data_IF_870010137552
#
_entry.id   IF_870010137552
#
_cell.length_a   1.000
_cell.length_b   1.000
_cell.length_c   1.000
_cell.angle_alpha   90.00
_cell.angle_beta   90.00
_cell.angle_gamma   90.00
#
_symmetry.space_group_name_H-M   'P 1'
#
loop_
_entity.id
_entity.type
_entity.pdbx_description
1 polymer ?
#
# COMPACT_ATOMS: atom_id res chain seq x y z
N UNK A 1 -2.81 18.11 16.35
CA UNK A 1 -1.90 18.98 16.00
C UNK A 1 -1.92 19.32 14.20
N UNK A 2 -1.27 20.00 14.14
CA UNK A 2 -0.80 20.76 12.51
C UNK A 2 -0.31 20.08 11.32
N UNK A 3 0.35 18.56 11.89
CA UNK A 3 0.82 18.33 10.94
C UNK A 3 0.05 17.00 9.60
N UNK A 4 1.37 16.80 9.23
CA UNK A 4 0.52 16.28 7.84
C UNK A 4 0.34 15.08 7.81
N UNK A 5 0.43 14.20 8.80
CA UNK A 5 0.55 12.64 8.81
C UNK A 5 1.28 12.06 7.83
N UNK A 6 2.72 12.29 8.03
CA UNK A 6 3.49 11.93 6.81
C UNK A 6 4.43 10.59 7.33
N UNK A 7 4.42 10.71 8.52
CA UNK A 7 5.24 10.06 9.34
C UNK A 7 4.90 8.63 10.19
N UNK A 8 5.19 7.27 10.35
CA UNK A 8 5.06 6.42 11.06
C UNK A 8 4.95 6.77 12.91
N UNK A 9 3.80 6.34 13.36
CA UNK A 9 3.58 6.87 14.91
C UNK A 9 3.02 5.54 15.54
N UNK A 10 2.93 4.96 16.83
CA UNK A 10 2.61 4.46 17.51
C UNK A 10 1.81 5.09 18.99
N UNK A 11 1.28 4.17 19.84
CA UNK A 11 0.36 4.63 21.05
C UNK A 11 0.66 3.34 21.60
N UNK A 12 1.45 3.33 22.82
CA UNK A 12 2.13 2.87 23.77
C UNK A 12 1.23 2.88 25.26
N UNK A 13 0.33 1.72 25.36
CA UNK A 13 0.43 1.59 26.73
C UNK A 13 0.67 0.95 27.65
N UNK A 14 2.35 0.68 27.67
CA UNK A 14 3.06 0.04 28.36
C UNK A 14 2.73 -2.08 28.23
N UNK A 15 1.99 -2.25 28.22
CA UNK A 15 1.81 -3.94 28.24
C UNK A 15 1.65 -3.86 26.49
N UNK A 16 1.20 -2.92 25.93
CA UNK A 16 0.98 -3.55 24.28
C UNK A 16 1.20 -1.86 23.67
N UNK A 17 1.02 -2.47 22.44
CA UNK A 17 1.48 -0.93 21.17
C UNK A 17 0.73 -0.70 20.58
N UNK A 18 0.11 0.07 19.85
CA UNK A 18 -0.59 0.01 19.01
C UNK A 18 -0.24 1.46 17.41
N UNK A 19 0.09 0.73 16.47
CA UNK A 19 1.07 1.25 15.35
C UNK A 19 0.31 0.78 14.21
N UNK A 20 1.19 1.52 12.88
CA UNK A 20 0.50 0.94 11.91
C UNK A 20 0.90 -0.67 11.24
N UNK A 21 0.29 -1.45 10.79
CA UNK A 21 0.66 -2.86 10.72
C UNK A 21 1.97 -2.90 10.24
N UNK A 22 2.79 -3.80 10.74
CA UNK A 22 3.73 -4.56 10.51
C UNK A 22 4.00 -5.88 9.98
N UNK A 23 3.91 -5.92 8.75
CA UNK A 23 3.66 -7.46 8.37
C UNK A 23 4.36 -8.39 8.98
N UNK A 24 5.95 -8.27 9.23
CA UNK A 24 6.64 -9.17 9.51
C UNK A 24 6.48 -9.54 11.11
N UNK A 25 5.98 -8.02 11.86
CA UNK A 25 6.13 -8.29 13.43
C UNK A 25 5.45 -9.57 13.80
N UNK A 26 6.07 -10.89 14.08
CA UNK A 26 5.65 -11.48 15.39
C UNK A 26 5.06 -11.29 16.46
N UNK A 27 5.34 -9.80 16.85
CA UNK A 27 4.83 -9.55 18.41
C UNK A 27 3.26 -9.34 18.41
N UNK A 28 2.84 -10.29 19.65
CA UNK A 28 1.59 -10.36 19.40
C UNK A 28 1.39 -8.87 20.19
N UNK A 29 2.20 -8.13 21.26
CA UNK A 29 1.91 -6.96 22.03
C UNK A 29 1.96 -5.96 20.63
N UNK A 30 2.30 -5.65 19.23
CA UNK A 30 2.00 -4.74 18.52
C UNK A 30 0.59 -5.40 18.15
N UNK A 31 -0.51 -4.14 18.37
CA UNK A 31 -1.59 -3.91 17.60
C UNK A 31 -1.98 -3.00 16.00
N UNK A 32 -2.96 -3.44 15.40
CA UNK A 32 -3.13 -2.74 13.94
C UNK A 32 -4.11 -1.51 14.77
N UNK A 33 -3.32 -0.14 14.42
CA UNK A 33 -4.11 0.97 14.82
C UNK A 33 -5.24 1.13 14.18
N UNK A 34 -5.69 0.28 12.65
CA UNK A 34 -6.59 0.35 12.16
C UNK A 34 -8.10 -0.41 12.68
N UNK A 35 -7.48 -1.09 13.26
CA UNK A 35 -8.38 -2.29 13.72
C UNK A 35 -8.72 -2.16 15.15
N UNK A 36 -8.56 -1.08 16.09
CA UNK A 36 -8.49 -0.97 17.31
C UNK A 36 -9.70 0.49 17.55
N UNK A 37 -10.09 0.52 19.17
CA UNK A 37 -11.22 1.32 19.22
C UNK A 37 -10.53 2.20 20.30
N UNK A 38 -11.02 3.38 20.45
CA UNK A 38 -9.86 4.42 21.69
C UNK A 38 -11.28 3.63 22.85
N UNK A 39 -12.03 3.44 22.66
CA UNK A 39 -13.12 2.97 24.09
C UNK A 39 -12.15 1.23 24.47
N UNK A 40 -11.88 0.77 23.67
CA UNK A 40 -11.49 -0.42 23.49
C UNK A 40 -10.24 -0.69 25.09
N UNK A 41 -9.64 0.39 24.82
CA UNK A 41 -8.14 0.89 25.44
C UNK A 41 -8.22 1.71 26.67
N UNK A 42 -8.87 2.95 26.68
CA UNK A 42 -9.29 3.43 27.35
C UNK A 42 -10.57 3.91 27.89
N UNK A 43 -10.67 3.19 29.45
CA UNK A 43 -11.99 3.11 29.70
C UNK A 43 -12.53 3.30 31.19
N UNK A 44 -11.63 4.08 31.54
CA UNK A 44 -11.79 4.99 32.57
C UNK A 44 -11.02 6.23 32.88
N UNK A 45 -11.03 7.09 33.54
CA UNK A 45 -10.94 8.04 33.74
C UNK A 45 -9.78 8.48 34.44
N UNK A 46 -8.75 9.36 33.92
CA UNK A 46 -7.20 9.30 34.60
C UNK A 46 -6.13 8.64 33.96
N UNK A 47 -6.84 7.24 32.99
CA UNK A 47 -5.98 6.98 32.29
C UNK A 47 -4.80 7.36 30.85
N UNK A 48 -3.95 6.87 30.87
CA UNK A 48 -2.71 7.81 29.84
C UNK A 48 -2.49 6.53 28.92
N UNK A 49 -1.86 7.27 28.28
CA UNK A 49 -1.09 6.52 26.64
C UNK A 49 -0.04 7.52 26.04
N UNK A 50 1.02 7.11 25.65
CA UNK A 50 1.67 8.00 25.36
C UNK A 50 1.72 7.96 23.82
N UNK A 51 1.67 8.81 22.54
CA UNK A 51 1.35 8.84 21.98
C UNK A 51 3.04 9.17 21.17
N UNK A 52 3.45 8.52 20.24
CA UNK A 52 5.22 9.07 19.39
C UNK A 52 4.58 9.29 17.98
N UNK A 53 4.82 10.15 17.55
CA UNK A 53 5.00 10.79 16.04
C UNK A 53 6.21 10.92 15.73
N UNK A 54 6.04 10.78 13.99
CA UNK A 54 7.71 10.59 13.68
C UNK A 54 8.70 9.89 14.42
N UNK A 55 9.11 8.87 14.03
CA UNK A 55 10.38 8.02 15.03
C UNK A 55 11.77 8.67 14.68
N UNK A 56 12.15 9.19 13.37
CA UNK A 56 13.22 10.47 13.19
C UNK A 56 12.88 11.55 14.55
N UNK A 57 12.04 12.36 14.29
CA UNK A 57 12.03 13.55 15.25
C UNK A 57 11.56 13.35 16.34
N UNK A 58 10.89 11.79 17.07
CA UNK A 58 10.76 11.36 18.76
C UNK A 58 9.33 12.76 18.86
N UNK A 59 8.56 12.89 18.44
CA UNK A 59 7.75 14.27 18.74
C UNK A 59 6.53 13.06 19.83
N UNK A 60 7.01 13.41 21.08
CA UNK A 60 6.24 12.46 22.07
C UNK A 60 5.19 13.13 22.85
N UNK A 61 3.86 12.90 22.77
CA UNK A 61 2.62 13.50 23.16
C UNK A 61 2.50 12.48 24.37
N UNK A 62 1.90 13.35 25.50
CA UNK A 62 0.94 12.09 26.28
C UNK A 62 -0.78 12.54 26.38
N UNK A 63 -1.36 11.28 26.02
CA UNK A 63 -2.93 11.85 26.37
C UNK A 63 -3.74 10.99 27.15
N UNK A 64 -4.73 12.08 27.92
CA UNK A 64 -5.53 11.65 29.25
C UNK A 64 -6.53 11.34 29.03
N UNK A 65 -7.34 10.10 29.30
CA UNK A 65 -8.79 10.40 29.42
C UNK A 65 -8.89 10.71 30.56
N UNK A 66 -9.81 12.40 30.65
CA UNK A 66 -10.23 13.19 31.29
C UNK A 66 -11.11 12.66 31.92
N UNK A 67 -12.18 12.76 31.03
CA UNK A 67 -14.11 12.32 31.38
C UNK A 67 -14.47 11.59 30.16
N UNK A 68 -15.42 10.86 30.64
CA UNK A 68 -16.31 9.98 29.86
C UNK A 68 -17.34 10.70 30.17
N UNK A 69 -18.45 10.91 28.95
CA UNK A 69 -19.29 12.07 28.89
C UNK A 69 -20.58 11.19 28.04
N UNK A 70 -21.97 10.98 28.01
CA UNK A 70 -22.93 11.21 27.10
C UNK A 70 -22.89 11.80 25.58
N UNK A 71 -23.05 11.19 24.39
CA UNK A 71 -23.04 11.71 23.27
C UNK A 71 -23.97 13.11 23.14
N UNK A 72 -23.37 14.36 22.70
CA UNK A 72 -24.65 15.19 22.76
C UNK A 72 -25.29 15.44 20.85
N UNK A 73 -26.67 15.08 21.21
CA UNK A 73 -27.32 14.72 19.83
C UNK A 73 -26.67 15.91 18.89
N UNK A 74 -26.65 17.04 18.99
CA UNK A 74 -26.00 18.54 17.91
C UNK A 74 -24.73 18.36 17.55
N UNK A 75 -23.94 17.83 18.93
CA UNK A 75 -22.47 18.48 17.90
C UNK A 75 -22.04 17.32 17.41
N UNK A 76 -21.12 18.15 16.67
CA UNK A 76 -19.97 16.81 15.52
C UNK A 76 -18.52 17.12 16.04
N UNK A 77 -18.58 15.77 16.26
CA UNK A 77 -16.97 15.45 17.21
C UNK A 77 -16.12 14.95 15.97
N UNK A 78 -14.77 15.23 15.93
CA UNK A 78 -14.36 15.50 17.10
C UNK A 78 -14.35 17.10 17.22
N UNK A 79 -14.11 17.40 18.60
CA UNK A 79 -14.20 19.08 18.52
C UNK A 79 -13.41 19.60 19.91
N UNK A 80 -12.37 20.63 19.50
CA UNK A 80 -11.63 20.81 20.10
C UNK A 80 -12.30 21.68 21.23
N UNK A 81 -11.94 22.25 22.82
CA UNK A 81 -12.14 22.77 23.58
C UNK A 81 -11.76 24.01 23.93
N UNK A 82 -10.62 23.70 24.14
CA UNK A 82 -9.38 24.68 24.42
C UNK A 82 -7.66 23.75 23.80
N UNK A 83 -6.99 24.81 24.03
CA UNK A 83 -5.43 24.61 23.81
C UNK A 83 -4.43 25.54 23.95
N UNK A 84 -3.39 25.56 23.94
CA UNK A 84 -2.38 26.72 24.09
C UNK A 84 -1.26 26.45 22.79
N UNK A 85 -0.81 27.75 22.57
CA UNK A 85 0.66 27.20 21.80
C UNK A 85 0.58 27.00 21.25
N UNK A 86 1.58 27.33 19.64
CA UNK A 86 1.26 26.87 18.28
C UNK A 86 2.06 25.43 17.93
N UNK A 87 1.75 24.43 17.34
CA UNK A 87 2.17 23.20 16.93
C UNK A 87 3.70 23.28 16.60
N UNK A 88 4.38 22.65 16.98
CA UNK A 88 5.88 22.84 16.03
C UNK A 88 5.46 22.41 14.73
N UNK A 89 6.70 23.68 13.83
CA UNK A 89 6.40 22.71 12.06
C UNK A 89 6.91 21.28 12.42
N UNK A 90 6.24 20.60 10.83
CA UNK A 90 7.15 19.24 10.71
C UNK A 90 8.34 19.62 10.62
N UNK A 91 9.15 17.88 10.50
CA UNK A 91 10.70 18.11 10.08
C UNK A 91 11.57 19.04 10.71
N UNK A 92 10.66 19.80 11.76
CA UNK A 92 11.84 20.91 12.60
C UNK A 92 13.02 20.24 13.39
N UNK A 93 13.32 19.07 13.47
CA UNK A 93 14.54 18.37 13.96
C UNK A 93 13.97 17.75 15.24
N UNK A 94 12.76 17.68 15.72
CA UNK A 94 12.15 17.42 17.18
C UNK A 94 12.44 18.63 18.18
N UNK A 95 12.47 17.96 19.08
CA UNK A 95 12.44 19.35 19.79
C UNK A 95 13.50 20.21 20.32
N UNK A 96 14.47 19.13 19.73
CA UNK A 96 16.07 20.09 19.99
C UNK A 96 16.19 21.17 18.65
N UNK A 97 15.88 20.76 17.71
CA UNK A 97 15.82 21.57 16.30
C UNK A 97 14.13 22.86 16.71
N UNK A 98 13.22 21.94 17.30
CA UNK A 98 12.32 23.03 17.29
C UNK A 98 13.17 24.49 18.26
N UNK A 99 13.81 24.06 19.48
CA UNK A 99 14.03 25.53 20.49
C UNK A 99 15.54 26.08 19.64
N UNK A 100 15.96 25.31 19.16
CA UNK A 100 16.98 25.71 17.94
C UNK A 100 15.90 27.26 17.13
N UNK A 101 15.55 26.53 16.30
CA UNK A 101 14.06 27.55 15.64
C UNK A 101 13.54 28.60 16.34
N UNK A 102 13.02 28.54 17.52
CA UNK A 102 12.70 29.34 18.42
C UNK A 102 13.62 30.37 18.68
N UNK A 103 14.82 29.73 18.74
CA UNK A 103 15.81 30.81 19.10
C UNK A 103 16.05 31.52 18.10
N UNK A 104 16.81 31.37 17.08
CA UNK A 104 16.39 31.86 15.58
C UNK A 104 15.61 32.92 15.75
N UNK A 105 14.05 32.35 15.91
CA UNK A 105 12.95 33.36 15.67
C UNK A 105 13.35 34.99 16.76
N UNK A 106 13.84 34.95 17.72
CA UNK A 106 13.80 35.64 18.28
C UNK A 106 15.23 37.01 18.27
N UNK A 107 16.13 36.16 17.18
CA UNK A 107 17.47 36.98 16.99
C UNK A 107 17.17 37.64 15.39
N UNK A 108 16.93 38.70 15.29
CA UNK A 108 16.87 39.78 14.11
C UNK A 108 17.79 40.06 13.02
N UNK A 109 18.96 39.33 13.60
CA UNK A 109 20.57 39.89 13.15
C UNK A 109 21.33 38.25 12.74
N UNK A 110 20.65 37.16 12.64
CA UNK A 110 21.38 35.88 13.03
C UNK A 110 20.68 34.94 12.25
N UNK A 111 19.51 35.10 11.92
CA UNK A 111 18.56 34.09 11.01
C UNK A 111 19.06 33.01 10.29
N UNK A 112 19.63 31.96 10.71
CA UNK A 112 20.44 30.69 9.31
C UNK A 112 18.75 29.92 9.42
N UNK A 113 17.49 30.51 9.82
CA UNK A 113 16.38 29.58 9.66
C UNK A 113 15.91 30.11 8.08
N UNK A 114 15.10 29.28 7.55
CA UNK A 114 14.54 29.35 6.28
C UNK A 114 13.57 30.14 5.96
N UNK A 115 13.83 30.80 5.08
CA UNK A 115 13.11 32.32 4.56
C UNK A 115 11.28 32.19 4.51
N UNK A 116 10.83 30.69 4.02
CA UNK A 116 9.39 30.62 4.09
C UNK A 116 8.70 30.20 5.33
N UNK A 117 9.93 29.62 6.47
CA UNK A 117 8.65 29.61 7.19
C UNK A 117 8.50 30.35 8.60
N UNK A 118 9.54 31.56 9.01
CA UNK A 118 10.08 32.73 9.78
C UNK A 118 8.81 33.96 9.67
N UNK A 119 8.34 34.04 8.54
CA UNK A 119 7.62 35.48 8.70
C UNK A 119 5.91 35.44 8.87
N UNK A 120 5.70 34.45 9.28
CA UNK A 120 4.21 34.06 9.87
C UNK A 120 3.90 33.22 10.89
N UNK A 121 4.84 32.49 11.02
CA UNK A 121 5.59 31.50 12.66
C UNK A 121 5.09 32.14 13.89
N UNK A 122 3.90 31.93 14.59
CA UNK A 122 3.85 32.56 16.12
C UNK A 122 3.93 31.93 16.53
N UNK A 123 5.47 31.25 17.83
CA UNK A 123 5.20 29.74 18.79
C UNK A 123 4.02 30.11 19.37
N UNK A 124 3.17 31.31 20.26
CA UNK A 124 2.32 31.43 20.84
C UNK A 124 0.89 31.65 20.74
N UNK A 125 0.37 31.56 19.10
CA UNK A 125 -0.37 31.37 18.84
C UNK A 125 -1.35 30.03 18.40
N UNK A 126 -2.04 30.13 19.55
CA UNK A 126 -3.39 29.30 18.98
C UNK A 126 -4.81 29.51 18.56
N UNK A 127 -4.98 28.87 17.86
CA UNK A 127 -6.45 29.40 17.41
C UNK A 127 -7.50 27.83 17.06
N UNK A 128 -8.45 28.25 17.87
CA UNK A 128 -9.63 27.45 17.91
C UNK A 128 -10.48 27.11 17.27
N UNK A 129 -11.06 28.26 16.85
CA UNK A 129 -12.03 28.70 15.40
C UNK A 129 -11.07 27.90 14.42
N UNK A 130 -9.90 27.88 14.02
CA UNK A 130 -9.22 27.64 12.93
C UNK A 130 -9.07 25.92 13.13
N UNK A 131 -8.75 25.46 14.58
CA UNK A 131 -8.52 23.95 14.57
C UNK A 131 -9.78 23.37 14.37
N UNK A 132 -10.73 24.08 14.92
CA UNK A 132 -12.50 23.31 15.13
C UNK A 132 -13.08 23.32 13.41
N UNK A 133 -12.60 23.94 13.05
CA UNK A 133 -12.49 24.17 11.30
C UNK A 133 -12.35 23.02 10.51
N UNK A 134 -11.39 23.04 10.57
CA UNK A 134 -9.93 21.47 10.58
C UNK A 134 -10.56 20.51 10.85
N UNK A 135 -10.96 20.34 11.64
CA UNK A 135 -11.97 19.15 12.66
C UNK A 135 -13.26 19.23 11.98
N UNK A 136 -14.04 20.14 11.63
CA UNK A 136 -15.17 19.81 10.49
C UNK A 136 -15.05 18.91 9.72
N UNK A 137 -14.03 19.76 8.86
CA UNK A 137 -13.79 19.13 7.46
C UNK A 137 -13.30 17.53 7.29
N UNK A 138 -12.13 17.46 8.33
CA UNK A 138 -12.06 15.85 8.43
C UNK A 138 -13.08 15.07 8.93
N UNK A 139 -14.21 15.48 9.90
CA UNK A 139 -15.00 15.09 10.04
C UNK A 139 -15.68 14.03 9.03
N UNK A 140 -15.88 15.34 8.58
CA UNK A 140 -16.61 15.01 6.82
C UNK A 140 -16.02 13.46 6.15
N UNK A 141 -14.91 13.62 5.79
CA UNK A 141 -14.20 12.76 5.05
C UNK A 141 -14.37 11.47 6.15
N UNK A 142 -14.00 11.89 7.49
CA UNK A 142 -13.65 9.90 8.32
C UNK A 142 -15.62 9.55 8.36
N UNK A 143 -16.81 10.27 8.38
CA UNK A 143 -17.78 9.80 8.73
C UNK A 143 -18.50 9.36 7.30
N UNK A 144 -17.67 8.81 6.45
CA UNK A 144 -18.13 8.61 5.31
C UNK A 144 -17.99 7.10 4.91
N UNK A 145 -16.44 6.68 5.66
CA UNK A 145 -16.06 5.33 6.26
C UNK A 145 -16.89 4.85 7.21
N UNK A 146 -17.84 5.45 8.34
CA UNK A 146 -18.78 4.75 8.77
C UNK A 146 -19.74 4.05 8.94
N UNK A 147 -20.76 5.26 7.40
CA UNK A 147 -21.53 5.03 7.08
C UNK A 147 -21.95 3.80 5.76
N UNK A 148 -20.52 3.07 4.75
CA UNK A 148 -20.55 2.09 4.91
C UNK A 148 -21.00 0.72 5.85
N UNK A 149 -20.53 0.84 6.69
CA UNK A 149 -20.76 -0.23 8.27
C UNK A 149 -21.78 -0.66 8.58
N UNK A 150 -22.84 0.35 8.41
CA UNK A 150 -24.35 -0.03 8.93
C UNK A 150 -25.28 -0.90 8.50
N UNK A 151 -24.93 -1.01 7.32
CA UNK A 151 -26.13 -2.58 6.57
C UNK A 151 -25.46 -3.78 7.60
N UNK A 152 -26.70 -4.47 8.00
CA UNK A 152 -26.37 -5.69 8.45
C UNK A 152 -26.34 -5.97 7.43
N UNK A 153 -25.05 -7.55 7.89
CA UNK A 153 -24.76 -8.45 6.80
C UNK A 153 -25.52 -9.41 6.11
N UNK A 154 -26.82 -9.13 5.37
CA UNK A 154 -27.32 -9.57 4.95
C UNK A 154 -26.46 -10.20 4.02
N UNK A 155 -25.95 -11.26 4.23
CA UNK A 155 -25.17 -12.53 3.45
C UNK A 155 -25.71 -13.27 2.48
N UNK A 156 -25.85 -12.55 1.39
CA UNK A 156 -26.47 -13.20 -0.16
C UNK A 156 -26.88 -14.76 -0.33
N UNK A 157 -28.17 -14.89 -0.48
CA UNK A 157 -28.12 -16.84 -0.82
C UNK A 157 -26.85 -17.03 -1.84
N UNK A 158 -25.89 -17.63 -1.15
CA UNK A 158 -24.26 -18.04 -1.68
C UNK A 158 -24.94 -19.28 -2.43
N UNK A 159 -24.72 -19.50 -3.42
CA UNK A 159 -24.70 -20.85 -3.84
C UNK A 159 -24.04 -21.69 -4.07
N UNK A 160 -23.58 -22.56 -3.62
CA UNK A 160 -22.59 -23.37 -3.36
C UNK A 160 -22.00 -24.27 -4.81
N UNK A 161 -20.92 -24.25 -5.35
CA UNK A 161 -20.37 -24.91 -6.40
C UNK A 161 -20.79 -26.29 -6.65
N UNK A 162 -20.86 -27.23 -5.00
CA UNK A 162 -21.88 -28.09 -5.75
C UNK A 162 -23.58 -27.99 -5.92
N UNK A 163 -23.68 -27.00 -4.98
CA UNK A 163 -25.43 -27.00 -5.34
C UNK A 163 -25.78 -26.69 -6.89
N UNK A 164 -24.78 -25.44 -7.38
CA UNK A 164 -24.72 -25.04 -8.88
C UNK A 164 -24.65 -26.37 -9.47
N UNK A 165 -23.70 -27.50 -9.16
CA UNK A 165 -23.36 -28.82 -10.03
C UNK A 165 -24.41 -29.38 -10.04
N UNK A 166 -25.24 -29.63 -8.65
CA UNK A 166 -26.44 -30.40 -8.59
C UNK A 166 -27.74 -29.64 -9.98
N UNK A 167 -27.71 -28.37 -9.51
CA UNK A 167 -28.61 -27.88 -10.72
C UNK A 167 -28.48 -28.17 -12.26
N UNK A 168 -26.97 -28.16 -12.36
CA UNK A 168 -26.54 -28.31 -13.89
C UNK A 168 -26.73 -29.48 -14.64
N UNK A 169 -26.21 -30.60 -13.39
CA UNK A 169 -26.99 -31.34 -13.73
C UNK A 169 -27.83 -32.46 -14.30
N UNK A 170 -29.29 -31.47 -14.20
CA UNK A 170 -30.76 -31.63 -13.66
C UNK A 170 -31.21 -31.07 -15.28
N UNK A 171 -30.48 -30.11 -16.31
CA UNK A 171 -30.86 -29.51 -17.30
C UNK A 171 -30.39 -30.10 -18.70
N UNK A 172 -31.10 -29.90 -19.39
CA UNK A 172 -30.69 -30.18 -21.05
C UNK A 172 -29.53 -29.67 -21.71
N UNK A 173 -29.04 -30.30 -22.58
CA UNK A 173 -28.07 -29.61 -23.12
C UNK A 173 -28.24 -28.55 -23.76
N UNK A 174 -29.62 -28.35 -23.97
CA UNK A 174 -29.52 -26.96 -25.02
C UNK A 174 -29.96 -25.77 -23.95
N UNK A 175 -30.50 -26.38 -22.63
CA UNK A 175 -30.51 -25.49 -21.55
C UNK A 175 -29.01 -24.63 -21.13
N UNK A 176 -28.59 -25.48 -21.28
CA UNK A 176 -26.85 -25.49 -20.39
C UNK A 176 -26.18 -24.66 -21.40
N UNK A 177 -26.61 -24.70 -23.37
CA UNK A 177 -25.81 -23.78 -23.61
C UNK A 177 -26.26 -22.55 -23.99
N UNK A 178 -27.32 -22.57 -23.62
CA UNK A 178 -28.08 -20.78 -23.55
C UNK A 178 -27.76 -20.33 -22.16
N UNK A 179 -27.48 -21.31 -21.04
CA UNK A 179 -27.06 -20.02 -20.10
C UNK A 179 -25.82 -20.19 -19.89
N UNK A 180 -24.89 -21.00 -20.77
CA UNK A 180 -23.10 -20.48 -21.28
C UNK A 180 -23.53 -19.19 -21.96
N UNK A 181 -24.30 -19.48 -22.92
CA UNK A 181 -24.06 -17.76 -24.18
C UNK A 181 -24.68 -16.69 -23.37
N UNK A 182 -25.59 -16.89 -22.29
CA UNK A 182 -26.05 -15.72 -21.59
C UNK A 182 -25.13 -15.15 -20.55
N UNK A 183 -24.11 -15.70 -19.60
CA UNK A 183 -23.00 -15.83 -18.91
C UNK A 183 -21.89 -15.11 -20.10
N UNK A 184 -21.80 -15.59 -21.20
CA UNK A 184 -20.63 -14.69 -21.83
C UNK A 184 -20.99 -13.33 -22.48
N UNK A 185 -22.41 -13.16 -22.57
CA UNK A 185 -22.71 -11.59 -22.88
C UNK A 185 -23.13 -11.11 -21.79
N UNK A 186 -23.33 -11.71 -20.36
CA UNK A 186 -23.72 -11.04 -18.98
C UNK A 186 -22.61 -10.28 -18.55
N UNK A 187 -21.15 -10.82 -19.12
CA UNK A 187 -20.02 -10.55 -18.29
C UNK A 187 -18.47 -10.69 -18.96
N UNK A 188 -17.64 -9.42 -19.18
CA UNK A 188 -16.57 -9.19 -19.47
C UNK A 188 -15.60 -10.64 -18.97
N UNK A 189 -15.35 -11.05 -17.85
CA UNK A 189 -14.51 -11.95 -17.55
C UNK A 189 -15.25 -13.02 -18.35
N UNK A 190 -16.02 -13.45 -18.07
CA UNK A 190 -16.50 -14.79 -18.82
C UNK A 190 -16.32 -15.09 -20.25
N UNK A 191 -16.85 -13.75 -20.75
CA UNK A 191 -16.22 -13.59 -22.05
C UNK A 191 -14.63 -13.69 -22.60
N UNK A 192 -14.03 -13.27 -21.95
CA UNK A 192 -12.52 -13.64 -21.73
C UNK A 192 -11.96 -14.70 -21.28
N UNK A 193 -12.67 -15.64 -20.51
CA UNK A 193 -12.59 -17.04 -20.52
C UNK A 193 -12.76 -17.72 -21.15
N UNK A 194 -13.93 -17.52 -21.71
CA UNK A 194 -14.46 -18.72 -22.95
C UNK A 194 -13.89 -18.40 -23.91
N UNK A 195 -13.76 -17.29 -24.38
CA UNK A 195 -12.75 -17.06 -25.68
C UNK A 195 -11.62 -17.65 -25.74
N UNK A 196 -10.70 -17.30 -24.61
CA UNK A 196 -9.14 -17.92 -24.34
C UNK A 196 -9.32 -19.65 -24.36
N UNK A 197 -10.31 -19.99 -23.59
CA UNK A 197 -10.87 -21.75 -23.61
C UNK A 197 -10.88 -22.03 -25.40
N UNK A 198 -11.56 -21.53 -26.02
CA UNK A 198 -12.22 -22.11 -27.53
C UNK A 198 -11.00 -21.69 -28.30
N UNK A 199 -10.51 -20.02 -28.34
CA UNK A 199 -9.73 -20.15 -29.47
C UNK A 199 -8.09 -20.23 -29.18
N UNK A 200 -7.80 -20.35 -28.03
CA UNK A 200 -6.82 -21.24 -27.74
C UNK A 200 -5.29 -20.02 -27.45
N UNK A 201 -4.33 -20.21 -28.14
CA UNK A 201 -3.31 -19.60 -27.88
C UNK A 201 -3.02 -18.10 -28.08
N UNK A 202 -3.87 -18.08 -29.45
CA UNK A 202 -4.06 -16.14 -30.13
C UNK A 202 -4.78 -15.80 -29.29
N UNK A 203 -5.88 -15.75 -28.17
CA UNK A 203 -6.67 -15.65 -27.80
C UNK A 203 -5.95 -15.08 -26.30
N UNK A 204 -5.15 -15.98 -25.90
CA UNK A 204 -4.45 -15.69 -24.62
C UNK A 204 -3.42 -14.45 -24.74
N UNK A 205 -2.67 -14.51 -25.82
CA UNK A 205 -1.43 -13.71 -26.39
C UNK A 205 -2.19 -11.79 -26.57
N UNK A 206 -3.78 -11.99 -27.09
CA UNK A 206 -4.62 -10.57 -27.38
C UNK A 206 -4.66 -10.53 -26.05
N UNK A 207 -4.86 -11.29 -25.01
CA UNK A 207 -5.24 -11.07 -23.34
C UNK A 207 -4.13 -10.59 -22.86
N UNK A 208 -2.78 -11.12 -23.13
CA UNK A 208 -1.54 -10.72 -22.47
C UNK A 208 -1.09 -9.33 -23.08
N UNK A 209 -1.63 -9.30 -24.55
CA UNK A 209 -1.44 -7.39 -24.98
C UNK A 209 -2.05 -6.87 -24.05
N UNK A 210 -3.22 -6.78 -23.70
CA UNK A 210 -4.17 -5.95 -23.44
C UNK A 210 -3.98 -5.69 -21.98
N UNK A 211 -3.35 -6.72 -20.77
CA UNK A 211 -3.50 -6.83 -19.92
C UNK A 211 -1.58 -5.90 -19.47
N UNK A 212 -0.49 -6.23 -20.58
CA UNK A 212 0.41 -5.12 -20.45
C UNK A 212 0.02 -3.93 -20.62
N UNK A 213 -0.87 -3.57 -21.79
CA UNK A 213 -1.28 -2.17 -21.90
C UNK A 213 -1.74 -1.71 -20.71
N UNK A 214 -2.82 -2.43 -20.14
CA UNK A 214 -3.38 -1.94 -18.74
C UNK A 214 -2.66 -1.36 -17.75
N UNK A 215 -1.47 -2.36 -17.40
CA UNK A 215 -0.59 -2.30 -16.57
C UNK A 215 0.27 -0.88 -16.60
N UNK A 216 1.03 -0.32 -17.83
CA UNK A 216 1.61 0.63 -18.20
C UNK A 216 0.68 1.79 -17.91
N UNK A 217 -0.75 1.39 -18.85
CA UNK A 217 -1.44 3.01 -18.19
C UNK A 217 -1.89 3.12 -16.79
N UNK A 218 -1.52 2.31 -15.74
CA UNK A 218 -1.99 2.45 -14.86
C UNK A 218 -0.73 3.14 -13.65
N UNK A 219 0.54 2.96 -14.51
CA UNK A 219 1.86 3.61 -14.37
C UNK A 219 1.84 4.71 -14.91
N UNK A 220 2.04 5.34 -16.08
CA UNK A 220 2.15 6.03 -17.05
C UNK A 220 1.33 6.31 -18.52
N UNK A 221 0.39 6.95 -17.95
CA UNK A 221 -1.46 6.91 -18.79
C UNK A 221 -0.66 7.71 -20.05
N UNK A 222 -1.22 7.26 -21.37
CA UNK A 222 -0.97 7.99 -22.59
C UNK A 222 -1.48 9.70 -22.73
N UNK A 223 -1.90 10.14 -21.56
CA UNK A 223 -2.00 11.25 -21.48
C UNK A 223 -2.55 11.83 -19.58
N UNK A 224 -1.60 12.61 -19.61
CA UNK A 224 -1.61 13.34 -17.95
C UNK A 224 -0.36 12.92 -17.00
N UNK A 225 -0.62 13.09 -15.85
CA UNK A 225 0.60 12.33 -14.99
C UNK A 225 0.70 11.49 -14.59
N UNK A 226 1.37 10.79 -14.35
CA UNK A 226 1.41 9.19 -13.84
C UNK A 226 0.69 9.04 -12.52
N UNK A 227 0.00 7.79 -12.81
CA UNK A 227 -1.50 7.66 -11.52
C UNK A 227 -1.09 6.50 -10.79
N UNK A 228 0.31 5.93 -10.76
CA UNK A 228 0.72 4.80 -9.64
C UNK A 228 -0.62 4.80 -9.00
N UNK A 229 -1.75 3.24 -10.09
CA UNK A 229 -2.42 2.82 -9.22
C UNK A 229 -2.11 1.02 -9.40
N UNK A 230 -1.08 1.33 -8.30
CA UNK A 230 -0.52 -0.49 -8.14
C UNK A 230 -1.70 -1.61 -7.96
N UNK A 231 -2.35 -1.48 -7.00
CA UNK A 231 -3.81 -2.42 -7.06
C UNK A 231 -4.26 -2.82 -8.31
N UNK A 232 -4.65 -1.90 -9.10
CA UNK A 232 -5.48 -2.06 -10.50
C UNK A 232 -4.36 -2.87 -11.33
N UNK A 233 -3.34 -2.35 -11.71
CA UNK A 233 -2.26 -3.08 -12.49
C UNK A 233 -2.19 -4.81 -11.65
N UNK A 234 -2.12 -5.00 -10.07
CA UNK A 234 -2.36 -6.37 -9.86
C UNK A 234 -3.07 -7.11 -10.03
N UNK A 235 -4.30 -6.73 -9.59
CA UNK A 235 -5.94 -6.90 -10.16
C UNK A 235 -5.89 -7.69 -11.60
N UNK A 236 -5.45 -6.75 -12.59
CA UNK A 236 -5.36 -6.86 -13.57
C UNK A 236 -4.40 -8.28 -14.15
N UNK A 237 -3.33 -8.26 -13.72
CA UNK A 237 -2.25 -9.31 -13.57
C UNK A 237 -3.20 -10.59 -12.68
N UNK A 238 -3.23 -10.79 -11.84
CA UNK A 238 -3.97 -11.80 -11.03
C UNK A 238 -5.49 -12.37 -11.87
N UNK A 239 -6.29 -11.37 -12.67
CA UNK A 239 -6.73 -11.82 -13.49
C UNK A 239 -6.75 -12.17 -14.67
N UNK A 240 -6.03 -11.91 -15.42
CA UNK A 240 -5.05 -12.96 -15.98
C UNK A 240 -4.94 -14.19 -15.91
N UNK A 241 -3.57 -14.22 -15.11
CA UNK A 241 -3.17 -15.71 -14.54
C UNK A 241 -4.65 -16.62 -14.35
N UNK A 242 -5.61 -15.97 -13.72
CA UNK A 242 -6.78 -17.15 -13.41
C UNK A 242 -7.40 -17.26 -15.09
N UNK A 243 -7.54 -16.36 -15.53
CA UNK A 243 -8.38 -17.06 -17.09
C UNK A 243 -7.53 -17.59 -17.90
N UNK A 244 -6.10 -17.39 -18.01
CA UNK A 244 -5.50 -18.37 -18.77
C UNK A 244 -4.35 -19.39 -18.57
N UNK A 245 -4.36 -19.93 -16.78
CA UNK A 245 -3.41 -20.70 -16.45
C UNK A 245 -1.85 -20.13 -17.60
N UNK A 246 -1.67 -19.07 -18.42
CA UNK A 246 -0.22 -19.42 -18.99
C UNK A 246 1.04 -18.79 -18.38
N UNK A 247 1.58 -19.76 -17.76
CA UNK A 247 2.30 -19.49 -16.49
C UNK A 247 3.74 -18.20 -17.59
N UNK A 248 4.25 -18.34 -18.32
CA UNK A 248 5.43 -17.77 -19.26
C UNK A 248 4.91 -16.39 -19.25
N UNK A 249 3.29 -16.08 -19.82
CA UNK A 249 2.85 -14.80 -19.83
C UNK A 249 2.85 -14.08 -18.80
N UNK A 250 2.48 -15.13 -17.39
CA UNK A 250 2.22 -14.53 -15.76
C UNK A 250 3.47 -14.07 -15.66
N UNK A 251 4.58 -14.64 -15.87
CA UNK A 251 5.66 -14.17 -15.25
C UNK A 251 5.88 -12.85 -15.94
N UNK A 252 5.75 -13.04 -17.44
CA UNK A 252 6.16 -11.52 -18.11
C UNK A 252 5.47 -10.68 -17.68
N UNK A 253 4.37 -10.42 -17.50
CA UNK A 253 3.35 -9.31 -16.98
C UNK A 253 3.47 -8.39 -15.38
N UNK A 254 4.54 -10.17 -14.56
CA UNK A 254 4.85 -9.80 -13.56
C UNK A 254 6.11 -9.15 -13.28
N UNK A 255 7.16 -9.15 -14.16
CA UNK A 255 8.17 -8.63 -14.09
C UNK A 255 8.20 -7.41 -14.90
N UNK A 256 6.87 -7.09 -15.79
CA UNK A 256 6.82 -5.69 -16.64
C UNK A 256 6.09 -4.78 -15.59
N UNK A 257 5.37 -5.42 -14.35
CA UNK A 257 4.76 -4.61 -13.35
C UNK A 257 6.22 -3.78 -12.57
N UNK A 258 7.33 -4.76 -12.19
CA UNK A 258 8.41 -4.22 -11.86
C UNK A 258 9.17 -3.42 -12.42
N UNK A 259 9.15 -3.62 -13.56
CA UNK A 259 10.09 -2.85 -14.84
C UNK A 259 9.54 -1.21 -14.78
N UNK A 260 8.16 -0.93 -14.60
CA UNK A 260 6.95 0.03 -14.99
C UNK A 260 6.55 0.20 -13.19
N UNK A 261 7.46 -0.11 -12.44
CA UNK A 261 7.37 0.37 -11.08
C UNK A 261 9.33 0.71 -10.80
N UNK A 262 9.78 0.21 -10.90
CA UNK A 262 11.71 1.09 -11.02
C UNK A 262 11.55 1.81 -11.78
N UNK A 263 10.62 2.07 -12.95
CA UNK A 263 10.90 3.37 -14.12
C UNK A 263 10.15 4.45 -13.59
N UNK A 264 9.03 4.41 -13.12
CA UNK A 264 8.19 5.27 -12.40
C UNK A 264 8.85 5.62 -10.80
N UNK A 265 9.46 4.90 -10.07
CA UNK A 265 10.29 5.77 -8.96
C UNK A 265 11.85 6.78 -9.54
N UNK A 266 12.14 6.20 -10.68
CA UNK A 266 13.15 6.89 -11.73
C UNK A 266 12.99 8.42 -12.03
N UNK A 267 11.52 8.01 -12.47
CA UNK A 267 10.98 9.17 -13.42
C UNK A 267 10.51 9.91 -12.11
N UNK A 268 9.80 9.81 -11.02
CA UNK A 268 9.20 10.86 -10.23
C UNK A 268 9.82 10.82 -8.79
N UNK A 269 11.11 9.99 -8.73
CA UNK A 269 11.87 10.14 -7.17
C UNK A 269 10.93 9.53 -6.34
N UNK A 270 11.76 9.38 -4.96
CA UNK A 270 11.00 8.21 -4.12
C UNK A 270 10.01 8.40 -3.67
N UNK A 271 9.25 7.46 -3.73
CA UNK A 271 8.49 6.68 -3.33
C UNK A 271 7.82 5.79 -1.93
N UNK A 272 6.40 6.16 -1.63
CA UNK A 272 6.50 5.58 -0.30
C UNK A 272 7.13 4.18 -0.27
N UNK A 273 7.06 3.64 1.23
CA UNK A 273 7.51 2.36 1.62
C UNK A 273 6.66 1.44 0.99
N UNK A 274 5.22 1.51 1.05
CA UNK A 274 4.39 0.29 0.15
C UNK A 274 4.56 0.13 -0.88
N UNK A 275 5.12 0.84 -1.65
CA UNK A 275 5.48 0.62 -3.17
C UNK A 275 6.41 0.23 -3.57
N UNK A 276 7.46 0.11 -2.70
CA UNK A 276 8.64 -0.61 -2.88
C UNK A 276 8.25 -1.98 -2.20
N UNK A 277 7.59 -2.36 -0.86
CA UNK A 277 7.11 -3.70 -0.86
C UNK A 277 6.37 -4.03 -1.96
N UNK A 278 5.53 -3.66 -2.76
CA UNK A 278 4.36 -4.12 -3.47
C UNK A 278 5.59 -4.56 -4.60
N UNK A 279 6.82 -4.03 -5.02
CA UNK A 279 7.70 -4.25 -6.54
C UNK A 279 8.32 -5.56 -5.95
N UNK A 280 8.98 -5.48 -4.44
CA UNK A 280 9.69 -6.38 -3.99
C UNK A 280 9.14 -7.50 -3.78
N UNK A 281 7.68 -7.91 -3.57
CA UNK A 281 6.86 -8.98 -3.37
C UNK A 281 6.87 -9.26 -5.03
N UNK A 282 6.53 -8.46 -5.84
CA UNK A 282 5.72 -8.85 -6.95
C UNK A 282 7.73 -9.71 -7.51
N UNK A 283 8.24 -8.86 -7.71
CA UNK A 283 9.85 -9.88 -8.04
C UNK A 283 10.22 -10.70 -7.07
N UNK A 284 10.22 -11.09 -5.86
CA UNK A 284 10.35 -12.59 -5.28
C UNK A 284 9.25 -13.75 -5.75
N UNK A 285 8.29 -12.41 -6.29
CA UNK A 285 7.30 -13.85 -7.11
C UNK A 285 7.56 -14.50 -8.61
N UNK A 286 8.47 -13.00 -9.11
CA UNK A 286 9.00 -13.60 -11.00
C UNK A 286 10.04 -14.38 -10.05
N UNK A 287 11.06 -14.09 -9.51
CA UNK A 287 12.21 -15.10 -9.06
C UNK A 287 11.90 -16.75 -8.79
N UNK A 288 10.60 -16.45 -7.75
CA UNK A 288 9.77 -17.93 -7.69
C UNK A 288 9.27 -18.88 -8.59
N UNK A 289 8.96 -18.16 -9.60
CA UNK A 289 8.35 -18.59 -10.70
C UNK A 289 9.64 -19.21 -11.62
N UNK A 290 10.57 -18.62 -12.35
CA UNK A 290 12.24 -19.12 -12.77
C UNK A 290 12.46 -20.54 -11.95
N UNK A 291 12.79 -20.05 -10.44
CA UNK A 291 13.65 -21.28 -9.54
C UNK A 291 12.72 -22.30 -9.65
N UNK A 292 11.37 -22.88 -9.99
CA UNK A 292 10.50 -23.97 -10.19
C UNK A 292 9.98 -24.00 -11.35
N UNK A 293 10.38 -23.69 -12.26
CA UNK A 293 11.29 -24.58 -13.82
C UNK A 293 12.11 -25.76 -14.17
N UNK A 294 11.74 -26.35 -14.57
CA UNK A 294 12.91 -27.34 -14.86
C UNK A 294 14.02 -27.00 -16.10
N UNK A 295 15.02 -26.62 -15.43
CA UNK A 295 15.96 -25.87 -16.91
C UNK A 295 16.18 -24.95 -16.66
N UNK A 296 17.43 -24.31 -17.52
CA UNK A 296 17.69 -22.99 -17.47
C UNK A 296 17.02 -22.00 -18.37
N UNK A 297 16.55 -22.45 -19.24
CA UNK A 297 16.20 -21.71 -20.37
C UNK A 297 15.01 -21.00 -20.54
N UNK A 298 14.38 -20.69 -19.22
CA UNK A 298 13.98 -19.28 -19.12
C UNK A 298 14.14 -18.31 -18.32
N UNK A 299 15.12 -18.64 -17.57
CA UNK A 299 16.10 -18.52 -16.83
C UNK A 299 16.91 -17.48 -18.11
N UNK A 300 17.57 -17.94 -18.94
CA UNK A 300 18.24 -17.26 -19.81
C UNK A 300 17.32 -16.35 -20.63
N UNK A 301 16.47 -16.42 -21.00
CA UNK A 301 15.35 -15.69 -21.76
C UNK A 301 14.56 -14.69 -20.97
N UNK A 302 14.73 -14.51 -19.65
CA UNK A 302 14.71 -13.41 -19.38
C UNK A 302 15.74 -12.62 -18.05
N UNK A 303 17.05 -13.11 -18.35
CA UNK A 303 18.11 -12.74 -17.27
C UNK A 303 18.35 -11.21 -17.91
N UNK A 304 18.01 -10.84 -19.24
CA UNK A 304 19.04 -9.88 -19.50
C UNK A 304 18.06 -8.57 -18.82
N UNK A 305 16.28 -8.81 -19.24
CA UNK A 305 15.46 -7.96 -17.85
C UNK A 305 15.76 -7.84 -16.77
N UNK A 306 15.96 -8.80 -16.04
CA UNK A 306 16.06 -9.05 -14.78
C UNK A 306 17.32 -8.01 -14.10
N UNK A 307 18.16 -8.50 -15.13
CA UNK A 307 19.78 -7.64 -14.84
C UNK A 307 19.47 -5.90 -15.19
N UNK A 308 18.83 -5.64 -16.05
CA UNK A 308 18.25 -4.50 -16.11
C UNK A 308 17.54 -3.39 -15.08
N UNK A 309 16.74 -4.85 -14.54
CA UNK A 309 15.34 -4.09 -13.75
C UNK A 309 16.20 -3.74 -12.17
N UNK A 310 17.60 -5.07 -12.37
CA UNK A 310 18.07 -4.75 -10.52
C UNK A 310 18.90 -3.61 -10.64
N UNK A 311 19.67 -3.49 -11.76
CA UNK A 311 20.30 -2.25 -12.12
C UNK A 311 19.93 -0.76 -12.03
N UNK A 312 18.38 -1.23 -12.46
CA UNK A 312 18.05 0.29 -12.22
C UNK A 312 17.29 0.95 -11.40
N UNK A 313 17.59 -0.55 -10.24
CA UNK A 313 16.80 0.08 -9.17
C UNK A 313 18.06 0.73 -7.91
N UNK A 314 19.34 0.42 -8.89
CA UNK A 314 20.48 1.25 -8.58
C UNK A 314 20.23 2.84 -7.51
N UNK A 315 20.39 3.16 -5.80
CA UNK A 315 20.74 4.63 -5.39
C UNK A 315 18.94 4.52 -4.93
N UNK A 316 18.19 3.76 -5.49
CA UNK A 316 16.81 4.09 -4.96
C UNK A 316 16.58 4.35 -3.51
N UNK A 317 16.05 4.57 -2.26
CA UNK A 317 16.44 4.69 -1.27
C UNK A 317 14.98 3.38 -0.67
N UNK A 318 15.20 3.25 0.92
CA UNK A 318 14.37 2.44 1.99
C UNK A 318 14.77 0.96 1.82
N UNK A 319 15.81 0.79 1.43
CA UNK A 319 16.54 -0.47 0.95
C UNK A 319 16.23 -1.21 0.18
N UNK A 320 15.70 -0.64 -0.74
CA UNK A 320 15.06 -1.43 -1.98
C UNK A 320 16.07 -1.46 -2.85
N UNK A 321 17.19 -0.88 -3.28
CA UNK A 321 18.31 -1.98 -4.21
C UNK A 321 18.88 -3.36 -3.75
N UNK A 322 19.09 -3.33 -2.33
CA UNK A 322 19.47 -4.44 -1.57
C UNK A 322 18.55 -5.23 -1.68
N UNK A 323 17.23 -5.33 -1.15
CA UNK A 323 16.44 -6.39 -1.33
C UNK A 323 16.00 -6.52 -2.83
N UNK A 324 16.07 -5.96 -3.98
CA UNK A 324 16.30 -6.34 -5.12
C UNK A 324 17.78 -7.13 -5.80
N UNK A 325 18.75 -6.58 -5.01
CA UNK A 325 19.76 -7.68 -5.26
C UNK A 325 19.50 -9.46 -4.39
N UNK A 326 19.29 -9.00 -3.13
CA UNK A 326 19.13 -10.27 -2.40
C UNK A 326 18.15 -11.19 -2.80
N UNK A 327 17.17 -10.82 -3.75
CA UNK A 327 15.97 -11.71 -4.23
C UNK A 327 16.58 -12.10 -5.40
N UNK A 328 17.73 -11.41 -6.25
CA UNK A 328 18.15 -11.33 -7.43
C UNK A 328 19.20 -12.57 -7.07
N UNK A 329 19.73 -12.75 -6.46
CA UNK A 329 20.77 -13.12 -5.73
C UNK A 329 20.40 -15.00 -5.42
N UNK A 330 18.90 -15.01 -5.02
CA UNK A 330 18.28 -16.34 -5.11
C UNK A 330 18.38 -17.09 -6.35
N UNK A 331 18.52 -16.30 -7.75
CA UNK A 331 18.29 -17.62 -8.99
C UNK A 331 18.81 -18.26 -9.32
N UNK A 332 18.32 -19.41 -8.92
CA UNK A 332 19.17 -20.70 -9.38
C UNK A 332 20.55 -20.96 -10.30
N UNK A 333 20.46 -20.11 -11.01
CA UNK A 333 21.80 -20.44 -12.03
C UNK A 333 22.95 -19.49 -11.58
N UNK A 334 22.98 -18.65 -10.40
CA UNK A 334 24.25 -18.74 -9.74
C UNK A 334 24.79 -20.07 -9.00
N UNK A 335 23.89 -20.58 -8.56
CA UNK A 335 24.63 -22.36 -7.98
C UNK A 335 25.13 -22.87 -8.96
N UNK A 336 24.87 -22.65 -10.41
CA UNK A 336 25.72 -23.57 -10.96
C UNK A 336 26.96 -22.97 -11.92
N UNK A 337 27.33 -21.88 -11.67
CA UNK A 337 28.19 -20.21 -11.89
C UNK A 337 29.41 -21.53 -11.21
N UNK A 338 28.96 -21.39 -9.74
CA UNK A 338 29.73 -21.88 -8.78
C UNK A 338 30.23 -23.03 -8.76
N UNK A 339 29.10 -24.18 -9.15
CA UNK A 339 29.59 -25.83 -9.30
C UNK A 339 30.29 -25.87 -10.35
N UNK A 340 30.45 -25.19 -11.68
CA UNK A 340 31.03 -24.71 -13.18
C UNK A 340 32.67 -24.51 -12.50
N UNK A 341 32.89 -23.77 -12.01
CA UNK A 341 34.15 -22.89 -11.58
C UNK A 341 34.95 -23.34 -10.77
N UNK A 342 34.39 -24.83 -9.68
CA UNK A 342 34.99 -25.85 -9.18
C UNK A 342 35.74 -26.88 -9.52
N UNK A 343 35.46 -27.21 -10.74
CA UNK A 343 35.62 -28.44 -11.79
C UNK A 343 36.73 -28.12 -12.65
N UNK A 344 37.50 -27.54 -12.39
CA UNK A 344 38.64 -26.82 -13.01
C UNK A 344 40.00 -27.01 -12.15
N UNK A 345 40.49 -27.66 -11.63
CA UNK A 345 41.68 -27.72 -11.00
C UNK A 345 42.74 -28.94 -11.01
#
# INVERSE_FOLDING_TARGET
MGWENRHLYSFDFGDKTITMPDPDSRNKRVLNASKQRLNEHLTHEGQEVRYLYDFGDSWSHRIVLEKILPVQPDQTYPYCLEGERNCPPEDCGGVWGYQEFLTDLRDENQSKALPWVVKEYDPDRFSLSKVNTLLRKKAYQLNQYQEKKKAPPTKPPKLTAAALKKQLQAMTQQELVQLLVDCFKASKQTEQFLTVKFAGAEAAEALFLECRKKVKDEFFPDRGVGKLRLGEARKAIDEFEKITRHRRYALDLKLFYVEMGVEFANVYGEMEYRFYQSLVSMFSAVVDMLNKEEGTELIEEYKDRIEAVVSASAGIGWGFEEAMQDIYAELGWWNEREAGAGSVS
#
